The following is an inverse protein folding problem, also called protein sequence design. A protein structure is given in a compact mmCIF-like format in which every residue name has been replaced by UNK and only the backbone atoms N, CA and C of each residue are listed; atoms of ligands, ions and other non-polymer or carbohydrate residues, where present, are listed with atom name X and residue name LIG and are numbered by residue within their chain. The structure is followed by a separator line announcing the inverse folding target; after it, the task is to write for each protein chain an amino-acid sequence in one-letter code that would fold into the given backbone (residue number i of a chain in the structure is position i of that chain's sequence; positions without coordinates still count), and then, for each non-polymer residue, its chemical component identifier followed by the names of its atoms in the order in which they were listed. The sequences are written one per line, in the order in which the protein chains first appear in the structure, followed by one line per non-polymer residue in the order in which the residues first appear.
data_IF_724784739667
#
_entry.id   IF_724784739667
#
_cell.length_a   1.000
_cell.length_b   1.000
_cell.length_c   1.000
_cell.angle_alpha   90.00
_cell.angle_beta   90.00
_cell.angle_gamma   90.00
#
_symmetry.space_group_name_H-M   'P 1'
#
loop_
_entity.id
_entity.type
_entity.pdbx_description
1 polymer ?
#
# COMPACT_ATOMS: atom_id res chain seq x y z
N UNK A 1 -24.47 -6.41 -2.64
CA UNK A 1 -23.71 -5.63 -1.90
C UNK A 1 -22.89 -4.29 -2.22
N UNK A 2 -22.54 -3.58 -1.74
CA UNK A 2 -22.39 -1.96 -2.34
C UNK A 2 -20.83 -2.76 -3.22
N UNK A 3 -20.16 -3.35 -2.82
CA UNK A 3 -18.80 -3.59 -2.72
C UNK A 3 -18.71 -4.75 -4.10
N UNK A 4 -19.79 -5.36 -4.31
CA UNK A 4 -20.12 -6.10 -5.23
C UNK A 4 -20.54 -5.44 -6.56
N UNK A 5 -21.27 -4.23 -6.23
CA UNK A 5 -21.67 -3.54 -7.46
C UNK A 5 -20.23 -3.17 -7.86
N UNK A 6 -19.42 -2.09 -7.25
CA UNK A 6 -18.15 -1.75 -7.79
C UNK A 6 -16.70 -2.79 -8.31
N UNK A 7 -16.87 -3.32 -7.93
CA UNK A 7 -16.01 -4.73 -8.25
C UNK A 7 -16.82 -5.06 -9.87
N UNK A 8 -18.63 -5.36 -9.76
CA UNK A 8 -18.55 -5.30 -11.50
C UNK A 8 -18.41 -3.99 -12.19
N UNK A 9 -18.57 -3.10 -12.43
CA UNK A 9 -18.86 -2.23 -13.28
C UNK A 9 -17.22 -1.98 -13.55
N UNK A 10 -16.07 -2.00 -12.52
CA UNK A 10 -14.72 -1.65 -12.63
C UNK A 10 -14.38 -2.99 -14.13
N UNK A 11 -14.80 -4.48 -13.24
CA UNK A 11 -15.04 -5.49 -14.17
C UNK A 11 -15.62 -5.78 -15.72
N UNK A 12 -16.61 -4.91 -16.02
CA UNK A 12 -17.60 -4.94 -16.89
C UNK A 12 -16.58 -3.65 -17.99
N UNK A 13 -15.73 -2.62 -17.61
CA UNK A 13 -15.28 -1.79 -17.81
C UNK A 13 -14.09 -1.85 -18.43
N UNK A 14 -12.93 -2.98 -17.57
CA UNK A 14 -11.90 -3.81 -18.00
C UNK A 14 -12.80 -4.59 -19.46
N UNK A 15 -13.32 -5.44 -19.12
CA UNK A 15 -13.22 -6.27 -20.24
C UNK A 15 -14.17 -5.46 -21.31
N UNK A 16 -15.27 -4.62 -21.87
CA UNK A 16 -15.16 -4.10 -22.29
C UNK A 16 -14.32 -3.57 -23.49
N UNK A 17 -13.16 -2.68 -22.72
CA UNK A 17 -12.25 -1.90 -23.20
C UNK A 17 -11.24 -3.09 -23.74
N UNK A 18 -11.23 -4.15 -23.39
CA UNK A 18 -10.11 -5.51 -23.65
C UNK A 18 -11.28 -5.94 -25.44
N UNK A 19 -12.30 -5.86 -25.10
CA UNK A 19 -13.07 -6.93 -26.39
C UNK A 19 -12.73 -5.66 -27.55
N UNK A 20 -12.74 -4.21 -27.20
CA UNK A 20 -12.84 -3.43 -28.06
C UNK A 20 -11.18 -2.93 -28.40
N UNK A 21 -10.15 -3.69 -28.45
CA UNK A 21 -9.26 -2.81 -27.97
C UNK A 21 -8.70 -1.50 -27.67
N UNK A 22 -9.56 -1.15 -26.88
CA UNK A 22 -9.56 0.60 -25.97
C UNK A 22 -7.78 0.70 -26.60
N UNK A 23 -7.57 2.29 -26.81
CA UNK A 23 -6.37 2.86 -26.76
C UNK A 23 -6.58 4.00 -26.09
N UNK A 24 -6.53 4.06 -25.20
CA UNK A 24 -6.60 5.86 -24.48
C UNK A 24 -6.33 5.27 -23.03
N UNK A 25 -6.99 6.72 -21.82
CA UNK A 25 -7.37 6.47 -20.99
C UNK A 25 -8.57 6.65 -20.53
N UNK A 26 -8.67 6.07 -19.15
CA UNK A 26 -9.93 6.00 -18.50
C UNK A 26 -9.89 6.81 -17.11
N UNK A 27 -10.64 7.60 -17.28
CA UNK A 27 -10.28 8.33 -15.90
C UNK A 27 -11.65 7.59 -15.35
N UNK A 28 -11.47 7.41 -14.14
CA UNK A 28 -12.22 6.47 -12.65
C UNK A 28 -12.10 7.89 -11.76
N UNK A 29 -13.75 8.26 -11.74
CA UNK A 29 -14.36 9.22 -10.56
C UNK A 29 -15.33 8.37 -9.68
N UNK A 30 -15.36 9.22 -8.71
CA UNK A 30 -16.31 8.69 -7.40
C UNK A 30 -16.82 9.87 -6.89
N UNK A 31 -18.40 9.95 -7.36
CA UNK A 31 -19.05 11.48 -7.72
C UNK A 31 -18.33 12.01 -8.80
N UNK A 32 -18.20 13.71 -8.16
CA UNK A 32 -17.44 14.81 -8.60
C UNK A 32 -15.72 14.66 -8.82
N UNK A 33 -15.07 13.83 -8.08
CA UNK A 33 -13.94 13.63 -7.81
C UNK A 33 -12.80 12.85 -9.01
N UNK A 34 -12.39 13.46 -9.89
CA UNK A 34 -11.70 12.13 -10.60
C UNK A 34 -10.35 12.17 -9.67
N UNK A 35 -10.03 10.31 -9.38
CA UNK A 35 -9.17 10.13 -8.24
C UNK A 35 -8.32 9.13 -8.81
N UNK A 36 -8.49 8.63 -10.05
CA UNK A 36 -7.76 7.56 -10.81
C UNK A 36 -7.64 7.80 -12.20
N UNK A 37 -6.70 7.09 -13.35
CA UNK A 37 -6.48 7.58 -14.62
C UNK A 37 -5.83 6.02 -14.88
N UNK A 38 -6.98 4.91 -15.84
CA UNK A 38 -6.23 3.75 -16.06
C UNK A 38 -5.55 4.20 -17.87
N UNK A 39 -4.41 3.81 -18.08
CA UNK A 39 -4.14 3.75 -19.47
C UNK A 39 -4.14 2.25 -20.28
N UNK A 40 -4.63 2.67 -21.24
CA UNK A 40 -4.75 1.34 -22.12
C UNK A 40 -4.20 1.39 -23.54
N UNK A 41 -3.32 0.12 -23.66
CA UNK A 41 -3.22 -0.30 -25.53
C UNK A 41 -3.88 -1.09 -26.16
N UNK A 42 -4.25 -1.41 -27.37
CA UNK A 42 -4.50 -2.18 -27.98
C UNK A 42 -5.76 -2.99 -26.65
N UNK A 43 -6.70 -2.59 -25.54
CA UNK A 43 -7.16 -3.58 -24.93
C UNK A 43 -6.34 -3.81 -23.44
N UNK A 44 -5.16 -3.73 -23.76
CA UNK A 44 -4.45 -3.92 -22.41
C UNK A 44 -4.17 -3.27 -21.55
N UNK A 45 -4.63 -3.01 -20.02
CA UNK A 45 -4.10 -2.27 -19.31
C UNK A 45 -2.42 -2.11 -18.86
N UNK A 46 -1.95 -0.73 -19.37
CA UNK A 46 -0.78 -1.05 -19.47
C UNK A 46 0.40 -0.16 -18.15
N UNK A 47 -0.52 0.85 -17.51
CA UNK A 47 -0.53 1.14 -16.14
C UNK A 47 -1.57 2.55 -15.59
N UNK A 48 -1.17 3.03 -14.51
CA UNK A 48 -2.39 3.40 -13.87
C UNK A 48 -1.91 4.86 -12.75
N UNK A 49 -2.59 5.52 -12.89
CA UNK A 49 -2.40 6.40 -12.12
C UNK A 49 -3.27 7.01 -10.46
N UNK A 50 -3.01 7.53 -9.38
CA UNK A 50 -3.97 7.96 -8.58
C UNK A 50 -3.60 9.49 -7.57
N UNK A 51 -4.28 9.59 -7.54
CA UNK A 51 -4.17 11.31 -6.98
C UNK A 51 -3.22 11.18 -5.61
N UNK A 52 -3.90 10.16 -4.87
CA UNK A 52 -3.33 9.43 -3.48
C UNK A 52 -2.04 8.93 -3.14
N UNK A 53 -1.08 9.57 -3.09
CA UNK A 53 0.31 8.59 -2.73
C UNK A 53 0.77 8.45 -4.38
N UNK A 54 1.29 9.28 -5.43
CA UNK A 54 1.68 8.08 -6.23
C UNK A 54 3.23 7.78 -6.27
N UNK A 55 4.17 8.68 -5.35
CA UNK A 55 5.42 8.25 -5.36
C UNK A 55 5.70 7.45 -4.34
N UNK A 56 5.30 7.69 -2.77
CA UNK A 56 5.21 6.54 -1.98
C UNK A 56 4.43 5.38 -2.47
N UNK A 57 3.65 5.33 -3.48
CA UNK A 57 3.17 4.19 -4.44
C UNK A 57 4.17 3.03 -4.78
N UNK A 58 5.09 4.03 -5.87
CA UNK A 58 5.79 3.45 -6.92
C UNK A 58 6.91 2.98 -5.70
N UNK A 59 7.29 4.26 -5.15
CA UNK A 59 8.62 3.80 -3.67
C UNK A 59 8.33 2.24 -3.60
N UNK A 60 7.03 2.43 -2.78
CA UNK A 60 6.90 0.78 -2.32
C UNK A 60 7.16 -0.55 -2.57
N UNK A 61 6.63 -0.68 -4.17
CA UNK A 61 6.87 -1.52 -4.74
C UNK A 61 8.24 -1.28 -5.07
N UNK A 62 9.23 -0.46 -5.71
CA UNK A 62 10.57 -0.86 -5.93
C UNK A 62 11.24 -1.51 -4.90
N UNK A 63 10.84 -0.84 -3.56
CA UNK A 63 11.81 -1.47 -2.56
C UNK A 63 11.49 -2.78 -2.47
N UNK A 64 10.34 -3.34 -2.39
CA UNK A 64 9.27 -4.62 -2.47
C UNK A 64 10.00 -5.61 -3.77
N UNK A 65 10.03 -4.95 -5.09
CA UNK A 65 10.82 -5.91 -6.05
C UNK A 65 11.83 -5.66 -6.57
N UNK A 66 12.61 -4.59 -6.43
CA UNK A 66 14.14 -3.94 -6.98
C UNK A 66 14.91 -3.34 -5.51
N UNK A 67 14.92 -3.83 -4.48
CA UNK A 67 15.66 -3.26 -3.55
C UNK A 67 16.96 -2.79 -3.98
N UNK A 68 17.82 -3.57 -4.45
CA UNK A 68 19.19 -3.21 -5.05
C UNK A 68 18.85 -1.61 -6.00
N UNK A 69 18.27 -1.66 -6.88
CA UNK A 69 17.96 -0.23 -7.10
C UNK A 69 17.96 0.89 -6.32
N UNK A 70 17.39 0.52 -5.13
CA UNK A 70 17.09 1.88 -4.29
C UNK A 70 18.22 2.22 -3.47
N UNK A 71 19.42 1.16 -3.16
CA UNK A 71 19.69 1.23 -2.57
C UNK A 71 21.29 1.92 -3.12
N UNK A 72 21.08 1.67 -4.69
CA UNK A 72 22.62 2.42 -5.33
C UNK A 72 21.87 3.60 -5.43
N UNK A 73 20.32 3.52 -5.57
CA UNK A 73 20.02 5.51 -5.60
C UNK A 73 20.23 6.10 -4.42
N UNK A 74 20.19 5.36 -3.28
CA UNK A 74 19.80 6.36 -1.62
C UNK A 74 21.26 6.91 -1.50
N UNK A 75 21.84 7.78 -1.36
CA UNK A 75 22.76 8.97 -0.97
C UNK A 75 23.43 8.36 0.44
N UNK A 76 24.78 7.79 0.36
CA UNK A 76 25.66 7.23 1.53
C UNK A 76 25.37 7.94 2.79
N UNK A 77 25.12 9.33 2.33
CA UNK A 77 25.11 10.54 3.64
C UNK A 77 23.86 10.38 4.28
N UNK A 78 23.14 9.03 4.33
CA UNK A 78 21.94 9.11 4.82
C UNK A 78 20.61 9.32 4.95
N UNK A 79 20.51 10.71 4.54
CA UNK A 79 19.69 11.66 4.68
C UNK A 79 18.48 11.05 3.63
N UNK A 80 17.81 10.86 4.14
CA UNK A 80 16.60 9.77 3.46
C UNK A 80 15.47 10.49 2.16
N UNK A 81 15.75 12.18 3.10
CA UNK A 81 14.90 12.68 1.92
C UNK A 81 15.97 13.51 0.39
N UNK A 82 16.96 12.53 0.39
CA UNK A 82 17.48 12.75 -1.15
C UNK A 82 17.32 12.06 -2.06
N UNK A 83 16.27 10.89 -1.32
CA UNK A 83 15.74 10.31 -2.55
C UNK A 83 15.46 10.78 -4.08
N UNK A 84 16.05 10.43 -5.56
CA UNK A 84 16.08 11.26 -6.54
C UNK A 84 14.87 10.55 -7.58
N UNK A 85 13.67 11.27 -6.70
CA UNK A 85 12.22 10.38 -7.01
C UNK A 85 12.17 10.78 -8.60
N UNK A 86 12.63 11.53 -8.97
CA UNK A 86 12.72 12.08 -10.58
C UNK A 86 13.51 10.69 -11.54
N UNK A 87 14.85 10.26 -11.25
CA UNK A 87 14.80 9.28 -11.84
C UNK A 87 14.20 7.78 -11.52
N UNK A 88 13.78 7.60 -10.57
CA UNK A 88 12.99 6.16 -10.43
C UNK A 88 11.12 6.56 -11.03
N UNK A 89 11.25 7.75 -11.70
CA UNK A 89 9.98 7.73 -12.51
C UNK A 89 9.95 6.92 -13.54
N UNK A 90 8.38 6.00 -13.65
CA UNK A 90 8.07 4.81 -14.40
C UNK A 90 8.64 5.00 -16.04
N UNK A 91 8.32 6.00 -16.77
CA UNK A 91 8.62 5.96 -18.00
C UNK A 91 10.70 5.97 -17.92
N UNK A 92 11.23 6.39 -16.93
CA UNK A 92 12.15 6.15 -17.31
C UNK A 92 13.48 4.94 -16.96
N UNK A 93 12.57 4.06 -16.10
CA UNK A 93 12.51 2.64 -15.59
C UNK A 93 12.36 1.63 -16.59
N UNK A 94 11.43 2.28 -17.97
CA UNK A 94 10.94 1.40 -18.78
C UNK A 94 11.66 1.65 -20.09
N UNK A 95 12.29 2.71 -19.91
CA UNK A 95 13.46 3.07 -21.13
C UNK A 95 14.81 2.72 -20.57
N UNK A 96 15.53 2.51 -19.61
CA UNK A 96 16.37 1.67 -18.63
C UNK A 96 15.87 0.07 -19.31
N UNK A 97 14.88 -0.24 -19.32
CA UNK A 97 14.31 -1.53 -19.15
C UNK A 97 14.33 -2.21 -20.66
N UNK A 98 14.41 -1.21 -22.29
CA UNK A 98 14.56 -1.55 -23.00
C UNK A 98 16.30 -1.40 -23.70
N UNK A 99 16.72 -0.58 -22.87
CA UNK A 99 18.32 -0.55 -23.26
C UNK A 99 19.01 -1.66 -21.82
N UNK A 100 18.23 -2.70 -22.06
CA UNK A 100 18.91 -3.99 -21.38
C UNK A 100 19.54 -3.64 -20.20
N UNK A 101 19.35 -2.29 -19.42
CA UNK A 101 20.33 -1.55 -18.10
C UNK A 101 20.06 -2.49 -17.44
N UNK A 102 18.36 -2.60 -16.91
CA UNK A 102 18.03 -3.10 -16.06
C UNK A 102 16.77 -3.54 -16.08
N UNK A 103 17.09 -5.06 -14.89
CA UNK A 103 16.10 -6.39 -15.30
C UNK A 103 14.85 -6.37 -15.52
N UNK A 104 14.15 -6.24 -16.45
CA UNK A 104 12.85 -6.39 -17.27
C UNK A 104 12.08 -6.80 -15.93
N UNK A 105 11.79 -7.86 -15.36
CA UNK A 105 11.09 -8.80 -14.78
C UNK A 105 11.04 -8.62 -13.26
N UNK A 106 12.02 -7.49 -12.67
CA UNK A 106 11.65 -6.69 -11.36
C UNK A 106 10.92 -5.55 -11.35
N UNK A 107 10.71 -4.82 -12.99
CA UNK A 107 10.20 -3.66 -12.91
C UNK A 107 8.59 -4.16 -13.64
N UNK A 108 8.50 -5.05 -14.43
CA UNK A 108 7.30 -5.53 -14.34
C UNK A 108 6.50 -5.86 -13.31
N UNK A 109 7.72 -6.56 -12.31
CA UNK A 109 6.59 -7.29 -11.27
C UNK A 109 6.04 -6.00 -10.39
N UNK A 110 6.86 -4.58 -10.16
CA UNK A 110 6.65 -3.83 -9.33
C UNK A 110 5.65 -3.02 -9.85
N UNK A 111 5.43 -3.39 -11.18
CA UNK A 111 4.29 -2.04 -12.04
C UNK A 111 2.96 -3.12 -12.06
N UNK A 112 2.67 -4.72 -12.05
CA UNK A 112 1.61 -5.41 -11.76
C UNK A 112 1.38 -5.23 -10.41
N UNK A 113 1.89 -5.36 -9.67
CA UNK A 113 1.95 -4.91 -7.93
C UNK A 113 1.28 -3.37 -7.58
N UNK A 114 1.46 -2.44 -8.49
CA UNK A 114 1.39 -1.07 -8.39
C UNK A 114 0.02 -1.07 -9.13
N UNK A 115 -0.35 -1.80 -9.89
CA UNK A 115 -2.01 -2.04 -10.49
C UNK A 115 -2.83 -2.53 -9.33
N UNK A 116 -2.11 -3.46 -8.55
CA UNK A 116 -3.37 -4.31 -7.71
C UNK A 116 -3.20 -3.14 -7.03
N UNK A 117 -2.88 -2.23 -6.02
CA UNK A 117 -2.99 -1.39 -5.09
C UNK A 117 -3.86 -0.39 -5.68
N UNK A 118 -3.47 -0.03 -6.90
CA UNK A 118 -4.58 1.44 -7.45
C UNK A 118 -6.21 0.33 -7.59
N UNK A 119 -6.48 -0.58 -8.06
CA UNK A 119 -7.48 -1.40 -8.42
C UNK A 119 -8.08 -2.01 -6.66
N UNK A 120 -7.30 -2.18 -5.88
CA UNK A 120 -7.59 -2.39 -4.58
C UNK A 120 -8.28 -1.11 -4.00
N UNK A 121 -7.62 0.28 -4.22
CA UNK A 121 -8.19 1.55 -3.97
C UNK A 121 -9.05 1.98 -4.28
N UNK A 122 -9.44 1.54 -5.40
CA UNK A 122 -10.52 1.76 -6.23
C UNK A 122 -12.03 1.28 -5.80
N UNK A 123 -11.74 0.04 -5.54
CA UNK A 123 -13.43 -0.67 -5.17
C UNK A 123 -13.16 -0.26 -3.67
N UNK A 124 -12.18 -0.34 -2.57
CA UNK A 124 -12.44 0.12 -1.47
C UNK A 124 -12.55 2.00 -1.13
N UNK A 125 -12.44 2.90 -1.82
CA UNK A 125 -12.76 4.18 -1.53
C UNK A 125 -14.22 3.92 -2.62
N UNK A 126 -14.47 3.12 -3.74
CA UNK A 126 -15.79 3.20 -4.00
C UNK A 126 -16.82 2.82 -2.95
N UNK A 127 -16.38 1.81 -2.68
CA UNK A 127 -17.74 1.03 -1.53
C UNK A 127 -17.27 2.19 -0.32
N UNK A 128 -16.57 2.35 0.07
CA UNK A 128 -16.88 4.19 1.20
C UNK A 128 -17.59 4.43 0.95
N UNK A 129 -17.22 5.14 -0.41
CA UNK A 129 -18.20 6.12 -0.49
C UNK A 129 -19.41 6.08 -1.06
N UNK A 130 -20.05 4.86 -1.20
CA UNK A 130 -21.37 3.95 -1.99
C UNK A 130 -21.74 4.07 -0.76
N UNK A 131 -21.54 3.89 0.94
CA UNK A 131 -22.06 3.66 1.54
C UNK A 131 -22.31 5.38 2.53
N UNK A 132 -21.66 5.88 2.46
CA UNK A 132 -21.50 7.42 2.93
C UNK A 132 -22.31 8.22 1.94
N UNK A 133 -22.34 8.07 0.98
CA UNK A 133 -23.21 9.31 -0.16
C UNK A 133 -23.68 8.65 -1.45
N UNK A 134 -23.96 7.05 -1.64
CA UNK A 134 -24.15 6.64 -2.39
C UNK A 134 -24.17 6.74 -3.80
N UNK A 135 -22.74 7.66 -3.99
CA UNK A 135 -22.19 8.24 -5.04
C UNK A 135 -21.53 6.99 -6.30
N UNK A 136 -22.30 6.67 -7.21
CA UNK A 136 -21.46 5.81 -8.10
C UNK A 136 -20.06 6.09 -9.14
N UNK A 137 -19.60 5.61 -9.27
CA UNK A 137 -18.28 5.66 -10.11
C UNK A 137 -18.63 6.38 -11.37
N UNK A 138 -17.87 6.82 -11.91
CA UNK A 138 -17.80 7.68 -12.95
C UNK A 138 -16.48 7.44 -13.64
N UNK A 139 -16.65 6.78 -15.11
CA UNK A 139 -15.54 6.43 -15.98
C UNK A 139 -16.04 7.27 -16.90
N UNK A 140 -14.89 8.46 -17.15
CA UNK A 140 -14.81 9.03 -18.45
C UNK A 140 -13.54 8.20 -19.73
N UNK A 141 -13.64 8.38 -20.79
CA UNK A 141 -12.95 7.74 -21.61
C UNK A 141 -12.10 8.53 -22.46
N UNK A 142 -11.03 8.57 -22.85
CA UNK A 142 -10.48 9.77 -23.41
C UNK A 142 -9.63 8.69 -24.51
N UNK A 143 -9.99 9.00 -25.52
CA UNK A 143 -9.09 8.03 -26.78
C UNK A 143 -7.89 8.90 -26.59
N UNK A 144 -6.92 8.43 -26.40
CA UNK A 144 -5.38 8.87 -27.23
C UNK A 144 -4.63 7.65 -27.31
N UNK A 145 -3.76 7.99 -28.59
CA UNK A 145 -2.24 7.38 -28.86
C UNK A 145 -1.06 7.37 -27.84
N UNK A 146 -0.82 6.13 -27.75
CA UNK A 146 0.83 6.58 -27.31
C UNK A 146 1.73 5.81 -27.97
N UNK A 147 2.76 5.87 -27.73
CA UNK A 147 3.63 4.96 -28.04
C UNK A 147 3.69 3.75 -27.41
N UNK A 148 3.81 3.12 -28.19
CA UNK A 148 4.24 1.73 -27.72
C UNK A 148 5.31 1.37 -27.01
N UNK A 149 6.32 2.90 -27.34
CA UNK A 149 7.45 2.60 -26.41
C UNK A 149 7.69 3.32 -24.97
N UNK A 150 6.23 3.75 -25.00
CA UNK A 150 6.24 4.04 -23.20
C UNK A 150 5.90 2.95 -22.37
N UNK A 151 5.66 1.86 -22.62
CA UNK A 151 5.33 0.80 -21.35
C UNK A 151 5.52 -0.36 -21.95
N UNK A 152 5.34 -1.32 -20.58
CA UNK A 152 6.13 -2.72 -20.70
C UNK A 152 5.03 -3.37 -21.24
N UNK A 153 4.95 -4.87 -20.94
CA UNK A 153 3.76 -5.46 -21.27
C UNK A 153 3.79 -6.25 -19.71
N UNK A 154 2.66 -6.23 -19.05
CA UNK A 154 2.05 -6.79 -17.97
C UNK A 154 0.69 -6.90 -17.69
N UNK A 155 0.48 -8.23 -16.60
CA UNK A 155 -0.64 -9.45 -16.68
C UNK A 155 -1.39 -8.64 -16.02
N UNK A 156 -1.92 -7.42 -16.45
CA UNK A 156 -3.01 -6.77 -15.68
C UNK A 156 -4.20 -7.44 -14.86
N UNK A 157 -4.20 -8.61 -15.68
CA UNK A 157 -5.54 -9.01 -15.47
C UNK A 157 -5.34 -10.05 -13.75
N UNK A 158 -4.28 -10.44 -14.04
CA UNK A 158 -3.68 -10.97 -13.02
C UNK A 158 -4.27 -10.32 -11.97
N UNK A 159 -3.07 -8.95 -12.34
CA UNK A 159 -3.34 -8.01 -11.19
C UNK A 159 -4.70 -7.75 -10.21
N UNK A 160 -5.76 -7.64 -11.79
CA UNK A 160 -7.18 -6.89 -10.82
C UNK A 160 -7.82 -8.62 -10.53
N UNK A 161 -7.60 -10.01 -10.77
CA UNK A 161 -7.95 -10.55 -10.38
C UNK A 161 -6.90 -10.86 -8.48
N UNK A 162 -5.88 -10.42 -8.48
CA UNK A 162 -5.24 -10.26 -6.99
C UNK A 162 -6.26 -9.68 -6.49
N UNK A 163 -6.43 -7.91 -6.90
CA UNK A 163 -7.17 -7.02 -6.11
C UNK A 163 -7.88 -7.68 -5.65
N UNK A 164 -8.91 -8.30 -6.51
CA UNK A 164 -10.38 -8.76 -6.27
C UNK A 164 -10.14 -10.24 -4.86
N UNK A 165 -9.19 -10.47 -4.67
CA UNK A 165 -9.44 -11.40 -3.70
C UNK A 165 -8.62 -11.03 -2.68
N UNK A 166 -7.33 -9.64 -2.44
CA UNK A 166 -6.90 -8.89 -1.14
C UNK A 166 -8.67 -8.58 -0.47
N UNK A 167 -9.31 -7.85 -1.66
CA UNK A 167 -10.46 -7.04 -1.34
C UNK A 167 -11.29 -8.15 -0.67
N UNK A 168 -11.72 -9.15 -1.17
CA UNK A 168 -12.50 -10.42 -0.51
C UNK A 168 -11.66 -10.58 1.08
N UNK A 169 -10.58 -10.56 1.31
CA UNK A 169 -9.67 -11.42 2.02
C UNK A 169 -10.05 -9.77 3.54
N UNK A 170 -10.07 -8.88 2.90
CA UNK A 170 -9.84 -7.53 3.43
C UNK A 170 -11.44 -7.23 4.05
N UNK A 171 -12.59 -7.74 3.60
CA UNK A 171 -14.04 -7.73 3.85
C UNK A 171 -14.31 -8.58 4.88
N UNK A 172 -13.94 -9.82 4.61
CA UNK A 172 -13.73 -10.45 5.36
C UNK A 172 -13.29 -10.88 6.69
N UNK A 173 -12.14 -9.96 6.86
CA UNK A 173 -11.52 -9.41 8.10
C UNK A 173 -12.51 -8.16 9.16
N UNK A 174 -13.29 -7.21 8.33
CA UNK A 174 -14.01 -6.79 9.12
C UNK A 174 -12.86 -5.37 8.96
N UNK A 175 -12.20 -5.07 7.87
CA UNK A 175 -11.49 -4.09 7.64
C UNK A 175 -11.84 -2.73 6.74
N UNK A 176 -13.18 -3.28 6.11
CA UNK A 176 -13.96 -2.17 5.46
C UNK A 176 -13.75 -0.63 5.66
N UNK A 177 -13.94 -0.21 6.65
CA UNK A 177 -13.34 1.40 7.31
C UNK A 177 -11.89 1.30 7.55
N UNK A 178 -11.32 1.18 6.94
CA UNK A 178 -9.56 0.79 7.43
C UNK A 178 -9.08 1.27 6.39
N UNK A 179 -8.41 2.43 6.14
CA UNK A 179 -7.63 2.54 4.74
C UNK A 179 -6.40 2.37 5.03
N UNK A 180 -5.68 1.78 4.05
CA UNK A 180 -4.39 0.83 4.09
C UNK A 180 -3.64 2.29 3.88
N UNK A 181 -3.68 3.36 3.42
CA UNK A 181 -2.95 4.49 2.99
C UNK A 181 -2.71 5.16 4.21
N UNK A 182 -3.57 5.16 5.19
CA UNK A 182 -3.23 5.32 6.38
C UNK A 182 -2.27 5.42 7.15
N UNK A 183 -1.68 6.08 7.63
CA UNK A 183 -0.20 5.65 8.67
C UNK A 183 -1.14 5.60 10.38
N UNK A 184 -0.51 4.72 10.94
CA UNK A 184 -1.41 4.44 12.21
C UNK A 184 0.04 5.57 13.39
N UNK A 185 -0.97 6.08 14.26
CA UNK A 185 0.04 6.69 15.26
C UNK A 185 -0.33 5.72 16.45
N UNK A 186 0.39 5.62 17.67
CA UNK A 186 0.10 5.66 19.15
C UNK A 186 -0.74 7.13 19.72
N UNK A 187 -1.95 6.53 20.13
CA UNK A 187 -2.63 7.58 20.95
C UNK A 187 -2.77 7.37 22.44
N UNK A 188 -2.74 6.11 22.95
CA UNK A 188 -2.69 6.22 24.16
C UNK A 188 -1.99 5.07 24.63
N UNK A 189 -0.62 5.81 24.95
CA UNK A 189 0.98 5.02 25.25
C UNK A 189 0.78 4.28 26.48
N UNK A 190 -0.08 4.91 27.18
CA UNK A 190 -0.07 3.97 28.96
C UNK A 190 -0.70 2.87 28.63
N UNK A 191 -2.11 3.02 28.35
CA UNK A 191 -2.94 1.99 28.02
C UNK A 191 -2.17 1.15 27.27
N UNK A 192 -1.68 1.38 26.03
CA UNK A 192 -1.52 -0.07 25.21
C UNK A 192 0.04 -0.22 25.93
N UNK A 193 0.89 -0.06 26.43
CA UNK A 193 1.83 -0.60 27.39
C UNK A 193 1.62 -1.50 28.21
N UNK A 194 0.47 -1.21 28.97
CA UNK A 194 -0.27 -2.42 30.17
C UNK A 194 -0.57 -3.56 29.26
N UNK A 195 -1.27 -3.29 28.10
CA UNK A 195 -1.46 -4.56 27.74
C UNK A 195 -0.84 -5.50 26.66
N UNK A 196 0.49 -4.91 26.55
CA UNK A 196 1.63 -5.76 26.27
C UNK A 196 3.00 -5.97 26.72
N UNK A 197 3.57 -6.79 26.69
CA UNK A 197 5.08 -6.85 27.34
C UNK A 197 5.92 -5.80 26.62
N UNK A 198 6.67 -4.81 27.90
CA UNK A 198 7.62 -3.95 27.26
C UNK A 198 8.48 -4.28 25.69
N UNK A 199 8.87 -5.16 25.30
CA UNK A 199 9.42 -5.39 24.26
C UNK A 199 8.61 -5.08 23.07
N UNK A 200 7.39 -6.10 23.00
CA UNK A 200 6.55 -5.45 22.11
C UNK A 200 6.17 -4.14 21.85
N UNK A 201 5.50 -3.61 23.05
CA UNK A 201 5.60 -1.81 22.77
C UNK A 201 6.70 -1.38 22.38
N UNK A 202 8.13 -1.22 22.78
CA UNK A 202 9.11 -0.66 22.15
C UNK A 202 8.84 -0.75 20.62
N UNK A 203 8.74 -2.45 20.38
CA UNK A 203 9.12 -2.68 19.07
C UNK A 203 8.10 -1.97 18.07
N UNK A 204 6.82 -1.83 18.33
CA UNK A 204 5.22 -1.29 18.05
C UNK A 204 6.03 -0.06 17.78
N UNK A 205 6.10 0.95 18.64
CA UNK A 205 6.45 2.39 18.94
C UNK A 205 7.27 2.39 18.01
N UNK A 206 8.67 2.08 17.50
CA UNK A 206 9.43 2.11 16.37
C UNK A 206 8.76 2.22 15.08
N UNK A 207 7.97 1.21 15.12
CA UNK A 207 7.28 0.70 13.43
C UNK A 207 6.10 2.32 13.10
N UNK A 208 5.24 2.58 14.44
CA UNK A 208 4.16 3.28 14.15
C UNK A 208 4.68 4.74 14.69
N UNK A 209 4.77 5.45 13.78
CA UNK A 209 5.59 6.89 13.76
C UNK A 209 4.54 7.80 13.49
N UNK A 210 3.53 7.64 12.90
CA UNK A 210 2.96 8.51 12.06
C UNK A 210 2.99 9.05 10.93
N UNK A 211 4.16 8.54 10.18
CA UNK A 211 4.40 9.01 9.28
C UNK A 211 4.41 8.06 7.75
N UNK A 212 4.57 6.69 7.94
CA UNK A 212 4.64 5.74 7.31
C UNK A 212 3.11 5.11 7.12
N UNK A 213 2.45 4.79 5.67
CA UNK A 213 1.32 4.07 6.18
C UNK A 213 1.54 2.79 6.59
N UNK A 214 0.15 2.04 6.70
CA UNK A 214 -0.13 0.67 6.71
C UNK A 214 0.79 -0.41 5.72
N UNK A 215 0.63 0.30 4.31
CA UNK A 215 1.56 -0.08 3.24
C UNK A 215 3.21 -0.09 3.20
N UNK A 216 3.18 1.15 3.85
CA UNK A 216 4.64 1.17 3.92
C UNK A 216 5.26 0.32 4.73
N UNK A 217 4.25 0.09 5.90
CA UNK A 217 5.01 -0.98 7.33
C UNK A 217 5.29 -2.13 6.58
N UNK A 218 4.12 -2.42 5.89
CA UNK A 218 4.00 -4.23 5.46
C UNK A 218 5.54 -4.14 4.44
N UNK A 219 5.81 -2.91 3.61
CA UNK A 219 6.68 -3.40 2.96
C UNK A 219 7.93 -3.11 3.50
N UNK A 220 8.24 -2.47 4.68
CA UNK A 220 9.54 -2.36 5.42
C UNK A 220 10.09 -3.75 6.67
N UNK A 221 8.26 -4.05 6.83
CA UNK A 221 8.71 -5.58 7.56
C UNK A 221 8.87 -6.30 6.48
N UNK A 222 8.60 -6.31 5.60
CA UNK A 222 8.83 -7.93 4.37
C UNK A 222 7.59 -8.62 4.93
N UNK A 223 6.34 -8.66 4.96
CA UNK A 223 5.61 -8.42 5.76
C UNK A 223 3.82 -8.34 4.80
N UNK A 224 2.94 -9.85 4.63
CA UNK A 224 2.03 -9.01 3.96
C UNK A 224 0.81 -8.17 4.70
N UNK A 225 0.63 -7.34 4.07
CA UNK A 225 -0.62 -6.79 5.22
C UNK A 225 -1.75 -7.08 5.76
N UNK A 226 -2.54 -7.64 5.11
CA UNK A 226 -3.55 -8.38 5.83
C UNK A 226 -2.96 -9.26 7.42
N UNK A 227 -2.34 -9.35 7.78
CA UNK A 227 -1.90 -9.93 8.85
C UNK A 227 -1.77 -8.83 10.09
N UNK A 228 -0.61 -7.99 9.67
CA UNK A 228 -0.58 -6.77 9.91
C UNK A 228 -1.70 -5.90 10.89
N UNK A 229 -3.00 -5.78 9.39
CA UNK A 229 -3.73 -5.26 10.07
C UNK A 229 -4.72 -5.98 10.63
N UNK A 230 -5.07 -7.29 10.95
CA UNK A 230 -5.51 -8.32 11.90
C UNK A 230 -4.90 -7.77 13.08
N UNK A 231 -3.73 -7.90 13.60
CA UNK A 231 -2.85 -7.70 14.67
C UNK A 231 -3.53 -5.83 15.26
N UNK A 232 -3.66 -5.09 14.41
CA UNK A 232 -3.65 -3.60 14.74
C UNK A 232 -5.05 -3.22 14.90
N UNK A 233 -6.25 -3.74 15.00
CA UNK A 233 -7.18 -3.41 14.12
C UNK A 233 -7.88 -3.27 15.85
N UNK A 234 -7.92 -4.01 16.67
CA UNK A 234 -8.35 -4.16 17.80
C UNK A 234 -8.16 -3.30 18.67
N UNK A 235 -6.76 -2.67 18.70
CA UNK A 235 -6.19 -1.45 19.18
C UNK A 235 -6.49 -0.20 18.16
N UNK A 236 -6.81 0.02 17.14
CA UNK A 236 -8.01 0.52 16.35
C UNK A 236 -9.14 1.45 16.90
N UNK A 237 -9.77 -0.19 17.25
CA UNK A 237 -11.28 -0.06 17.54
C UNK A 237 -11.32 0.19 19.07
N UNK A 238 -10.34 0.05 19.88
CA UNK A 238 -10.21 0.73 21.42
C UNK A 238 -9.69 2.61 21.40
N UNK A 239 -9.27 2.83 20.55
CA UNK A 239 -9.36 4.24 19.99
C UNK A 239 -7.45 4.48 20.55
N UNK A 240 -6.42 3.19 21.29
CA UNK A 240 -5.64 3.23 21.41
C UNK A 240 -4.72 3.54 20.32
N UNK A 241 -4.84 2.69 19.31
CA UNK A 241 -3.95 3.17 18.07
C UNK A 241 -5.07 4.27 16.76
N UNK A 242 -4.60 5.45 16.75
CA UNK A 242 -5.10 6.36 15.87
C UNK A 242 -4.19 5.91 14.25
N UNK A 243 -5.17 6.67 13.51
CA UNK A 243 -4.74 6.86 11.83
C UNK A 243 -4.73 8.29 11.29
N UNK A 244 -3.74 8.55 10.89
CA UNK A 244 -3.66 10.00 10.33
C UNK A 244 -3.72 9.64 9.07
N UNK A 245 -3.81 10.57 8.06
CA UNK A 245 -3.10 11.12 6.44
C UNK A 245 -1.96 11.57 6.51
N UNK A 246 -0.92 10.99 6.02
CA UNK A 246 0.35 11.84 5.45
C UNK A 246 0.25 12.08 4.02
N UNK A 247 1.33 12.89 3.89
CA UNK A 247 1.65 13.78 2.30
C UNK A 247 2.49 12.32 1.49
N UNK A 248 2.57 12.84 0.52
CA UNK A 248 2.99 11.32 -0.63
C UNK A 248 5.08 12.01 -0.14
N UNK A 249 5.74 11.09 -0.96
CA UNK A 249 7.24 11.40 -0.61
C UNK A 249 7.29 12.42 -1.87
N UNK A 250 8.49 13.27 -1.34
CA UNK A 250 8.92 14.28 -2.09
C UNK A 250 7.82 15.81 -2.39
N UNK A 251 6.92 15.88 -1.65
CA UNK A 251 5.85 16.92 -1.80
C UNK A 251 6.32 17.74 -0.39
N UNK A 252 7.43 18.70 -0.54
CA UNK A 252 7.48 19.34 0.66
C UNK A 252 6.32 20.55 0.41
N UNK A 253 5.59 20.51 1.07
CA UNK A 253 4.22 21.59 1.50
C UNK A 253 4.18 22.11 2.66
N UNK A 254 5.36 23.27 3.42
CA UNK A 254 5.39 23.94 4.34
C UNK A 254 4.19 23.43 5.33
N UNK A 255 4.51 22.70 6.33
CA UNK A 255 3.58 22.66 7.47
C UNK A 255 3.27 23.73 8.32
N UNK A 256 1.67 23.82 7.17
CA UNK A 256 0.90 25.17 8.25
C UNK A 256 0.34 23.91 9.23
N UNK A 257 0.26 24.90 10.43
CA UNK A 257 -0.38 24.28 11.49
C UNK A 257 -1.71 24.49 11.10
N UNK A 258 -2.65 23.90 11.01
CA UNK A 258 -4.30 24.16 11.41
C UNK A 258 -4.55 22.95 11.89
N UNK A 259 -5.64 23.36 13.28
CA UNK A 259 -5.60 22.31 14.38
C UNK A 259 -6.42 21.58 14.27
N UNK A 260 -6.47 19.90 14.79
CA UNK A 260 -7.13 19.72 15.58
C UNK A 260 -8.76 19.28 15.38
N UNK A 261 -9.53 18.28 15.06
CA UNK A 261 -10.55 17.42 15.69
C UNK A 261 -10.14 16.07 15.80
N UNK A 262 -10.14 16.04 16.86
CA UNK A 262 -10.01 14.57 17.62
C UNK A 262 -11.02 14.51 17.93
N UNK A 263 -12.06 13.52 17.36
CA UNK A 263 -13.45 12.43 18.15
C UNK A 263 -12.95 11.47 18.99
N UNK A 264 -13.18 11.79 20.08
CA UNK A 264 -13.00 10.55 21.03
C UNK A 264 -14.38 9.82 21.42
N UNK A 265 -14.56 8.35 21.67
CA UNK A 265 -15.96 8.25 21.99
C UNK A 265 -15.35 7.78 23.95
N UNK A 266 -17.01 8.18 24.13
CA UNK A 266 -17.13 9.37 25.63
C UNK A 266 -17.14 6.92 26.41
N UNK A 267 -16.42 6.84 27.36
CA UNK A 267 -15.91 5.40 27.73
C UNK A 267 -17.60 4.72 28.36
N UNK A 268 -17.47 3.37 28.15
CA UNK A 268 -18.09 2.49 29.95
C UNK A 268 -17.60 1.15 28.93
N UNK A 269 -17.00 0.23 29.38
CA UNK A 269 -17.29 -1.18 29.43
C UNK A 269 -15.81 -1.77 29.42
N UNK A 270 -14.96 -1.80 31.04
CA UNK A 270 -13.81 -2.10 31.72
C UNK A 270 -14.18 -3.86 31.88
N UNK A 271 -14.12 -4.92 31.55
CA UNK A 271 -14.25 -6.28 31.69
C UNK A 271 -14.95 -7.23 30.29
N UNK A 272 -13.24 -7.87 30.22
CA UNK A 272 -13.17 -9.32 29.52
C UNK A 272 -11.93 -9.32 28.98
N UNK A 273 -10.90 -9.63 30.17
CA UNK A 273 -9.68 -9.71 29.97
C UNK A 273 -9.43 -11.44 29.43
N UNK A 274 -7.91 -11.94 28.55
CA UNK A 274 -6.89 -13.07 29.49
C UNK A 274 -7.32 -13.79 28.13
N UNK A 275 -7.72 -13.87 27.16
CA UNK A 275 -7.89 -15.31 25.99
C UNK A 275 -7.24 -14.07 24.77
N UNK A 276 -7.23 -13.46 24.71
CA UNK A 276 -7.01 -13.47 23.06
C UNK A 276 -5.20 -12.58 23.00
N UNK A 277 -4.59 -12.25 24.23
CA UNK A 277 -3.06 -11.66 24.62
C UNK A 277 -2.75 -13.10 24.26
N UNK A 278 -3.12 -14.27 24.26
CA UNK A 278 -2.22 -15.69 24.45
C UNK A 278 -1.48 -15.82 23.19
N UNK A 279 -2.64 -15.76 22.03
CA UNK A 279 -2.67 -16.19 20.53
C UNK A 279 -1.41 -15.06 20.09
N UNK A 280 -1.40 -13.77 20.30
CA UNK A 280 -0.22 -12.85 20.41
C UNK A 280 1.14 -13.49 20.54
N UNK A 281 1.44 -13.72 21.47
CA UNK A 281 2.45 -15.01 22.23
C UNK A 281 2.87 -15.91 21.24
N UNK A 282 2.16 -16.25 20.30
CA UNK A 282 2.66 -17.20 19.43
C UNK A 282 3.14 -17.65 18.11
N UNK A 283 2.41 -16.48 17.47
CA UNK A 283 2.85 -15.52 16.21
C UNK A 283 3.93 -14.73 16.64
N UNK A 284 4.01 -13.91 17.43
CA UNK A 284 4.99 -12.60 17.59
C UNK A 284 6.39 -13.47 18.04
N UNK A 285 6.12 -14.53 18.97
CA UNK A 285 7.11 -15.97 19.12
C UNK A 285 7.90 -16.28 18.03
N UNK A 286 6.63 -16.82 17.07
CA UNK A 286 7.42 -17.86 15.64
C UNK A 286 8.42 -16.37 15.01
N UNK A 287 7.65 -15.38 14.84
CA UNK A 287 8.20 -14.02 14.15
C UNK A 287 9.41 -14.05 14.83
N UNK A 288 9.68 -13.62 15.95
CA UNK A 288 11.08 -13.19 16.50
C UNK A 288 12.13 -14.52 16.34
N UNK A 289 11.66 -15.61 16.25
CA UNK A 289 12.58 -17.22 16.04
C UNK A 289 13.74 -16.87 14.85
N UNK A 290 12.46 -16.10 13.46
CA UNK A 290 12.70 -16.43 12.41
C UNK A 290 13.97 -15.13 11.74
N UNK A 291 13.45 -14.10 12.61
CA UNK A 291 14.60 -12.93 12.53
C UNK A 291 16.03 -13.36 13.63
N UNK A 292 15.93 -13.94 14.33
CA UNK A 292 17.23 -14.36 15.35
C UNK A 292 18.06 -15.39 14.06
N UNK A 293 17.53 -15.79 13.55
CA UNK A 293 17.89 -17.15 12.53
C UNK A 293 18.53 -16.45 11.52
N UNK A 294 17.92 -15.42 10.58
CA UNK A 294 18.52 -14.78 9.69
C UNK A 294 19.56 -14.18 9.91
N UNK A 295 19.25 -13.71 11.23
CA UNK A 295 21.09 -12.59 11.70
C UNK A 295 22.23 -13.22 11.95
N UNK A 296 21.86 -14.93 12.19
CA UNK A 296 22.38 -15.33 12.42
C UNK A 296 23.38 -16.08 11.33
N UNK A 297 22.82 -16.61 10.08
CA UNK A 297 23.16 -16.95 9.13
C UNK A 297 24.15 -16.08 7.78
N UNK A 298 23.26 -15.15 8.23
CA UNK A 298 24.02 -13.56 7.25
C UNK A 298 25.50 -13.15 8.23
N UNK A 299 25.91 -13.47 9.23
CA UNK A 299 26.67 -13.00 10.79
C UNK A 299 27.96 -14.32 9.91
N UNK A 300 27.50 -15.83 9.78
CA UNK A 300 28.29 -16.66 9.54
C UNK A 300 28.96 -16.91 8.40
N UNK A 301 28.33 -16.37 7.16
CA UNK A 301 28.97 -16.18 5.71
C UNK A 301 30.09 -14.96 5.61
N UNK A 302 30.25 -14.11 6.63
CA UNK A 302 31.35 -13.19 6.27
C UNK A 302 32.43 -13.16 7.39
N UNK A 303 32.61 -14.00 7.74
CA UNK A 303 33.85 -14.42 8.46
C UNK A 303 34.55 -15.91 7.39
N UNK A 304 34.30 -16.40 6.57
CA UNK A 304 34.69 -17.72 6.14
C UNK A 304 35.58 -17.30 4.65
N UNK A 305 35.81 -15.58 4.16
CA UNK A 305 36.79 -15.44 2.88
C UNK A 305 37.83 -14.33 3.27
N UNK A 306 38.27 -14.59 4.65
CA UNK A 306 39.49 -14.13 4.60
C UNK A 306 40.66 -15.19 5.91
N UNK A 307 40.43 -15.68 4.92
CA UNK A 307 41.88 -17.15 5.57
C UNK A 307 42.53 -17.90 4.20
#
# INVERSE_FOLDING_TARGET
MPSQSMIQALHEKLKTHKQSQFTGIVYVGVGQSLQWALYFNMGRMVWAHSQVHPIRRWHRQLVKHYPQLIAEMTPQNGEKEDIPYAKLKYQHLALQVRQDKINRTYITKAVEDYLTEIMFDIVHQGTLRFLHAKSPFVFTDSKKKFSSSLFLVVQAEQAWQQAQADWQAWQQAELVKCSPNLAPFIGQPQELKKLMPRANYNHLRNIIDGQQTFRDIAVALNQPLLPIMRQIVPYIRQGLIGSVQVQDLGNRSHASETATTAIAPTGAAVAAASQLAKTFLVTLVSLLRRLAHCQTTLGKHLFKVRS
#
